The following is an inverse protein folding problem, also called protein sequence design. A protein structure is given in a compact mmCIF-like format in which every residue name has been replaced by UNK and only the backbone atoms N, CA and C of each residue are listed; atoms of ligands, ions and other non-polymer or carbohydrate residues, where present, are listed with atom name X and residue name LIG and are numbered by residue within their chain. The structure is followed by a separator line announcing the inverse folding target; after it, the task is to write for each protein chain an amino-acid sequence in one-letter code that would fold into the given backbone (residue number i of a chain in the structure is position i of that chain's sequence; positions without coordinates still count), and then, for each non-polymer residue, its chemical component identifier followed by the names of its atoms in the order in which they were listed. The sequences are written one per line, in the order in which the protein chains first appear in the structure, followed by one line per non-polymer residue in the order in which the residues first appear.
data_IF_045249414386
#
_entry.id   IF_045249414386
#
_cell.length_a   1.000
_cell.length_b   1.000
_cell.length_c   1.000
_cell.angle_alpha   90.00
_cell.angle_beta   90.00
_cell.angle_gamma   90.00
#
_symmetry.space_group_name_H-M   'P 1'
#
loop_
_entity.id
_entity.type
_entity.pdbx_description
1 polymer ?
#
# COMPACT_ATOMS: atom_id res chain seq x y z
N UNK A 1 -3.29 7.22 13.26
CA UNK A 1 -3.69 6.13 11.77
C UNK A 1 -4.50 6.51 10.95
N UNK A 2 -4.11 6.34 9.90
CA UNK A 2 -5.12 6.30 8.26
C UNK A 2 -5.76 5.28 8.01
N UNK A 3 -7.40 5.61 7.31
CA UNK A 3 -8.14 4.79 6.89
C UNK A 3 -7.23 3.87 5.69
N UNK A 4 -7.52 2.58 5.70
CA UNK A 4 -7.06 2.41 4.49
C UNK A 4 -7.81 2.90 3.19
N UNK A 5 -8.76 2.79 3.16
CA UNK A 5 -9.53 4.08 2.15
C UNK A 5 -8.44 4.98 1.97
N UNK A 6 -8.29 5.68 2.98
CA UNK A 6 -7.62 7.12 2.73
C UNK A 6 -6.03 6.50 2.19
N UNK A 7 -5.20 5.83 2.49
CA UNK A 7 -4.02 5.28 1.79
C UNK A 7 -4.49 4.67 0.40
N UNK A 8 -5.34 4.17 0.13
CA UNK A 8 -5.93 3.75 -1.35
C UNK A 8 -5.85 5.06 -2.27
N UNK A 9 -6.75 6.28 -1.74
CA UNK A 9 -7.11 7.23 -2.39
C UNK A 9 -5.87 7.74 -2.66
N UNK A 10 -5.15 8.24 -1.58
CA UNK A 10 -3.73 9.41 -1.59
C UNK A 10 -2.87 8.65 -2.79
N UNK A 11 -2.67 7.13 -2.61
CA UNK A 11 -1.37 6.85 -3.72
C UNK A 11 -1.79 6.84 -4.87
N UNK A 12 -3.19 6.28 -4.54
CA UNK A 12 -3.66 6.41 -6.34
C UNK A 12 -3.52 7.63 -7.03
N UNK A 13 -3.83 8.82 -6.35
CA UNK A 13 -3.70 10.50 -6.90
C UNK A 13 -2.60 10.31 -7.16
N UNK A 14 -1.15 10.05 -6.21
CA UNK A 14 0.36 10.10 -6.08
C UNK A 14 0.36 9.50 -7.34
N UNK A 15 -0.17 8.44 -8.17
CA UNK A 15 0.91 7.95 -8.97
C UNK A 15 -0.46 8.54 -10.08
N UNK A 16 -1.38 9.54 -10.26
CA UNK A 16 -1.75 10.23 -11.10
C UNK A 16 -3.04 9.28 -11.46
N UNK A 17 -3.23 8.74 -10.68
CA UNK A 17 -4.29 7.44 -11.61
C UNK A 17 -6.01 7.96 -11.21
N UNK A 18 -6.91 7.57 -12.29
CA UNK A 18 -8.40 7.52 -11.86
C UNK A 18 -8.91 6.44 -11.15
N UNK A 19 -9.86 6.88 -10.52
CA UNK A 19 -10.30 5.31 -10.11
C UNK A 19 -10.64 4.59 -11.16
N UNK A 20 -11.42 4.38 -12.42
CA UNK A 20 -11.43 3.53 -13.26
C UNK A 20 -9.73 3.43 -14.10
N UNK A 21 -9.19 4.02 -14.31
CA UNK A 21 -7.80 3.68 -14.60
C UNK A 21 -7.23 2.76 -13.31
N UNK A 22 -7.46 2.74 -12.52
CA UNK A 22 -7.11 1.76 -11.65
C UNK A 22 -7.63 0.84 -11.87
N UNK A 23 -8.94 0.62 -12.02
CA UNK A 23 -10.11 -0.48 -11.61
C UNK A 23 -9.31 -1.29 -13.40
N UNK A 24 -9.03 -0.34 -14.25
CA UNK A 24 -8.54 -1.22 -15.20
C UNK A 24 -6.93 -2.08 -15.22
N UNK A 25 -6.13 -1.45 -14.33
CA UNK A 25 -5.10 -1.85 -13.83
C UNK A 25 -5.59 -2.88 -12.91
N UNK A 26 -6.43 -3.00 -12.04
CA UNK A 26 -6.64 -4.24 -11.41
C UNK A 26 -7.48 -5.18 -12.11
N UNK A 27 -7.88 -5.42 -12.73
CA UNK A 27 -8.42 -6.49 -13.93
C UNK A 27 -7.45 -6.98 -14.61
N UNK A 28 -6.38 -6.18 -15.34
CA UNK A 28 -5.16 -6.86 -15.32
C UNK A 28 -4.23 -7.82 -14.79
N UNK A 29 -4.87 -7.52 -13.43
CA UNK A 29 -4.25 -8.87 -12.41
C UNK A 29 -4.94 -9.47 -12.45
N UNK A 30 -5.99 -10.24 -12.72
CA UNK A 30 -6.95 -10.53 -12.90
C UNK A 30 -7.86 -10.43 -11.81
N UNK A 31 -8.38 -9.46 -11.14
CA UNK A 31 -9.03 -8.50 -9.92
C UNK A 31 -10.46 -7.71 -10.71
N UNK A 32 -10.90 -8.37 -11.40
CA UNK A 32 -12.30 -7.81 -11.70
C UNK A 32 -13.27 -7.05 -11.03
N UNK A 33 -12.87 -5.90 -10.65
CA UNK A 33 -13.70 -4.82 -9.93
C UNK A 33 -14.35 -3.60 -10.68
N UNK A 34 -15.13 -2.49 -10.01
CA UNK A 34 -15.42 -1.42 -10.57
C UNK A 34 -14.87 -0.40 -10.02
N UNK A 35 -14.92 1.18 -10.75
CA UNK A 35 -14.40 2.30 -10.42
C UNK A 35 -15.56 2.57 -9.05
N UNK A 36 -16.68 2.27 -9.00
CA UNK A 36 -17.66 2.16 -8.17
C UNK A 36 -17.31 1.66 -6.80
N UNK A 37 -16.78 0.04 -7.00
CA UNK A 37 -15.65 -0.52 -5.42
C UNK A 37 -14.91 0.20 -4.99
N UNK A 38 -14.16 0.82 -6.13
CA UNK A 38 -12.33 1.21 -5.23
C UNK A 38 -13.02 2.77 -4.12
N UNK A 39 -13.97 3.30 -5.23
CA UNK A 39 -14.61 4.45 -4.73
C UNK A 39 -15.58 4.16 -3.08
N UNK A 40 -15.67 3.09 -3.28
CA UNK A 40 -16.43 2.33 -1.73
C UNK A 40 -15.32 1.98 -0.64
N UNK A 41 -13.94 1.89 -1.63
CA UNK A 41 -13.14 1.49 -0.44
C UNK A 41 -12.32 2.80 0.06
N UNK A 42 -12.41 3.83 -0.88
CA UNK A 42 -11.28 4.84 -0.26
C UNK A 42 -12.64 5.94 0.52
N UNK A 43 -13.52 5.60 0.47
CA UNK A 43 -14.75 6.32 1.27
C UNK A 43 -14.35 5.11 3.12
N UNK A 44 -13.97 4.42 2.54
CA UNK A 44 -14.48 3.41 3.83
C UNK A 44 -15.77 2.89 3.88
N UNK A 45 -16.80 2.77 3.14
CA UNK A 45 -18.25 1.90 3.10
C UNK A 45 -17.80 0.56 2.71
N UNK A 46 -16.62 0.21 2.40
CA UNK A 46 -16.50 -1.23 2.41
C UNK A 46 -14.36 -1.36 2.71
N UNK A 47 -14.19 -2.54 2.52
CA UNK A 47 -12.78 -2.76 2.52
C UNK A 47 -12.51 -3.68 1.72
N UNK A 48 -11.26 -3.65 0.55
CA UNK A 48 -10.96 -4.63 0.07
C UNK A 48 -10.39 -5.96 0.73
N UNK A 49 -10.88 -6.93 -0.14
CA UNK A 49 -9.99 -8.39 0.90
C UNK A 49 -8.62 -8.27 0.53
N UNK A 50 -8.03 -8.57 1.14
CA UNK A 50 -6.52 -8.85 1.61
C UNK A 50 -5.98 -9.16 0.67
N UNK A 51 -6.18 -9.81 -0.44
CA UNK A 51 -5.63 -10.05 -1.52
C UNK A 51 -5.17 -9.17 -2.75
N UNK A 52 -6.87 -8.56 -2.79
CA UNK A 52 -6.98 -7.56 -3.63
C UNK A 52 -5.94 -6.10 -2.97
N UNK A 53 -6.16 -6.04 -1.74
CA UNK A 53 -5.34 -5.01 -1.42
C UNK A 53 -3.54 -5.20 -1.54
N UNK A 54 -3.27 -6.33 -1.18
CA UNK A 54 -1.81 -6.54 -1.66
C UNK A 54 -1.93 -5.95 -3.01
N UNK A 55 -2.59 -6.45 -3.93
CA UNK A 55 -2.35 -6.29 -4.74
C UNK A 55 -2.33 -4.51 -5.26
N UNK A 56 -3.01 -4.01 -4.66
CA UNK A 56 -3.24 -2.62 -4.63
C UNK A 56 -1.86 -1.95 -4.11
N UNK A 57 -1.03 -2.61 -3.00
CA UNK A 57 0.23 -2.02 -2.68
C UNK A 57 1.24 -2.01 -3.47
N UNK A 58 1.38 -2.91 -4.28
CA UNK A 58 2.36 -3.43 -5.39
C UNK A 58 1.78 -2.60 -6.45
N UNK A 59 0.54 -2.24 -7.06
CA UNK A 59 0.39 -1.41 -8.07
C UNK A 59 0.88 0.24 -7.52
N UNK A 60 0.16 0.37 -6.40
CA UNK A 60 0.16 1.88 -6.12
C UNK A 60 1.69 2.58 -5.34
N UNK A 61 2.39 0.85 -5.32
CA UNK A 61 3.95 1.27 -4.66
C UNK A 61 3.83 1.61 -3.29
N UNK A 62 3.26 1.01 -2.71
CA UNK A 62 3.05 0.95 -1.19
C UNK A 62 4.14 0.38 -0.42
N UNK A 63 5.22 0.54 -0.34
CA UNK A 63 6.10 -0.53 0.25
C UNK A 63 6.33 -0.21 1.75
N UNK A 64 6.02 0.52 1.95
CA UNK A 64 5.60 0.16 3.56
C UNK A 64 4.18 0.34 4.15
N UNK A 65 3.62 -0.16 4.42
CA UNK A 65 2.15 -0.59 4.85
C UNK A 65 2.19 0.08 6.43
N UNK A 66 2.74 -0.22 6.62
CA UNK A 66 3.13 0.10 8.08
C UNK A 66 3.22 1.66 8.45
N UNK A 67 3.86 2.07 7.67
CA UNK A 67 4.57 3.79 7.94
C UNK A 67 2.94 4.17 7.35
N UNK A 68 2.55 3.87 6.28
CA UNK A 68 1.53 4.28 5.82
C UNK A 68 -0.21 4.41 6.46
N UNK A 69 -0.31 3.37 7.28
CA UNK A 69 -1.62 3.20 8.11
C UNK A 69 -0.84 3.62 9.42
N UNK A 70 0.23 3.57 9.90
CA UNK A 70 0.53 3.79 11.79
C UNK A 70 0.89 5.88 11.31
N UNK A 71 1.45 6.02 10.66
CA UNK A 71 2.33 7.06 10.46
C UNK A 71 3.62 6.75 10.41
N UNK A 72 4.04 7.29 10.96
CA UNK A 72 6.07 7.11 10.91
C UNK A 72 6.39 5.53 11.93
N UNK A 73 6.71 4.93 11.06
CA UNK A 73 7.36 3.80 12.40
C UNK A 73 8.49 4.48 13.42
N UNK A 74 7.95 3.91 14.76
CA UNK A 74 9.15 4.47 15.94
C UNK A 74 10.25 3.74 15.61
N UNK A 75 10.32 2.63 14.72
CA UNK A 75 11.75 1.98 14.31
C UNK A 75 12.55 2.37 13.32
N UNK A 76 11.81 3.53 12.59
CA UNK A 76 12.34 3.89 11.48
C UNK A 76 13.46 4.61 12.17
N UNK A 77 13.52 5.26 13.16
CA UNK A 77 14.40 6.19 13.56
C UNK A 77 15.78 5.62 14.35
N UNK A 78 15.30 4.38 15.08
CA UNK A 78 16.98 3.74 15.10
C UNK A 78 17.31 2.95 14.01
N UNK A 79 16.29 2.90 12.60
CA UNK A 79 17.49 2.98 11.50
C UNK A 79 18.08 3.29 10.60
N UNK A 80 17.61 4.92 11.31
CA UNK A 80 18.00 6.70 10.21
C UNK A 80 19.17 6.20 11.18
N UNK A 81 19.24 6.17 12.42
CA UNK A 81 20.09 6.79 12.93
C UNK A 81 22.04 5.25 12.85
N UNK A 82 21.38 4.30 12.54
CA UNK A 82 22.57 3.31 12.37
C UNK A 82 22.16 2.63 10.77
N UNK A 83 22.95 3.07 9.84
CA UNK A 83 23.11 2.60 8.67
C UNK A 83 23.71 1.54 8.39
N UNK A 84 24.24 0.61 9.20
CA UNK A 84 24.76 -0.71 9.42
C UNK A 84 23.62 -1.84 9.81
N UNK A 85 22.90 -1.28 10.60
CA UNK A 85 21.73 -1.78 11.23
C UNK A 85 20.87 -1.91 10.07
N UNK A 86 20.23 -1.15 9.65
CA UNK A 86 19.38 -0.93 8.15
C UNK A 86 19.97 -1.85 6.93
N UNK A 87 20.95 -2.19 6.72
CA UNK A 87 21.39 -2.89 6.44
C UNK A 87 21.37 -4.59 6.67
N UNK A 88 22.24 -4.58 7.85
CA UNK A 88 21.80 -6.02 8.56
C UNK A 88 20.16 -6.56 7.95
N UNK A 89 19.26 -5.57 8.62
CA UNK A 89 17.57 -6.01 8.64
C UNK A 89 17.15 -6.55 7.33
N UNK A 90 17.80 -5.59 5.88
CA UNK A 90 17.76 -6.33 4.63
C UNK A 90 18.46 -7.36 4.30
N UNK A 91 19.67 -7.82 4.86
CA UNK A 91 20.26 -9.32 4.20
C UNK A 91 19.55 -10.18 5.20
N UNK A 92 19.01 -9.91 6.90
CA UNK A 92 18.01 -10.41 7.50
C UNK A 92 16.68 -11.14 6.97
N UNK A 93 16.37 -9.71 6.28
CA UNK A 93 14.29 -9.91 5.36
C UNK A 93 15.10 -11.19 4.26
N UNK A 94 16.17 -11.21 3.63
CA UNK A 94 16.34 -11.64 2.72
C UNK A 94 16.55 -13.38 2.72
N UNK A 95 17.21 -13.79 3.93
CA UNK A 95 17.48 -15.13 4.40
C UNK A 95 16.01 -16.11 4.99
N UNK A 96 15.46 -14.58 5.36
CA UNK A 96 13.79 -15.22 5.83
C UNK A 96 13.25 -15.47 4.63
N UNK A 97 13.38 -15.09 3.23
CA UNK A 97 12.58 -15.31 2.28
C UNK A 97 13.24 -16.55 1.66
#
# INVERSE_FOLDING_TARGET
MRSIGRIIAENRKKKGLSQPELAELLSQQGIDVTAKAISKWETDAREPGLHVFLTLCKLLDIEDIYDAYFGKNPYSVMDGLNQEGKDKIKDYAKILK
#
